data_IF_122735301339
#
_entry.id   IF_122735301339
#
_cell.length_a   1.000
_cell.length_b   1.000
_cell.length_c   1.000
_cell.angle_alpha   90.00
_cell.angle_beta   90.00
_cell.angle_gamma   90.00
#
_symmetry.space_group_name_H-M   'P 1'
#
loop_
_entity.id
_entity.type
_entity.pdbx_description
1 polymer ?
#
# COMPACT_ATOMS: atom_id res chain seq x y z
N UNK A 1 12.07 9.68 -19.38
CA UNK A 1 10.75 9.15 -18.97
C UNK A 1 10.77 7.91 -19.87
N UNK A 2 10.28 6.42 -18.72
CA UNK A 2 10.06 5.17 -19.25
C UNK A 2 9.00 4.54 -19.93
N UNK A 3 8.80 4.33 -21.18
CA UNK A 3 7.11 4.13 -21.34
C UNK A 3 6.78 2.98 -20.80
N UNK A 4 5.84 2.50 -20.67
CA UNK A 4 5.05 1.39 -19.95
C UNK A 4 4.71 0.12 -20.98
N UNK A 5 3.92 0.77 -22.15
CA UNK A 5 3.90 0.06 -23.17
C UNK A 5 4.56 0.51 -24.56
N UNK A 6 5.23 -0.71 -24.82
CA UNK A 6 6.24 -0.56 -26.16
C UNK A 6 5.41 -0.97 -27.26
N UNK A 7 6.24 -1.71 -28.38
CA UNK A 7 5.64 -1.82 -29.44
C UNK A 7 4.89 -3.45 -29.64
N UNK A 8 4.15 -3.56 -30.60
CA UNK A 8 3.71 -5.16 -30.20
C UNK A 8 3.10 -5.20 -29.24
N UNK A 9 2.31 -4.82 -28.48
CA UNK A 9 1.80 -5.13 -26.76
C UNK A 9 3.09 -5.07 -25.38
N UNK A 10 3.97 -4.74 -26.27
CA UNK A 10 5.57 -5.09 -25.15
C UNK A 10 5.50 -4.78 -23.85
N UNK A 11 5.68 -5.00 -22.92
CA UNK A 11 5.29 -4.21 -21.15
C UNK A 11 6.89 -3.98 -21.20
N UNK A 12 7.22 -2.98 -20.76
CA UNK A 12 8.71 -3.09 -19.71
C UNK A 12 8.77 -3.31 -18.63
N UNK A 13 8.54 -4.47 -18.63
CA UNK A 13 8.78 -4.63 -17.00
C UNK A 13 10.35 -4.51 -16.54
N UNK A 14 10.18 -4.07 -15.18
CA UNK A 14 10.87 -3.84 -13.85
C UNK A 14 11.48 -3.16 -13.35
N UNK A 15 11.91 -3.14 -12.24
CA UNK A 15 11.94 -2.13 -11.01
C UNK A 15 13.02 -0.73 -11.73
N UNK A 16 11.89 0.15 -11.58
CA UNK A 16 11.72 1.82 -12.20
C UNK A 16 12.28 3.00 -11.65
N UNK A 17 13.50 3.14 -11.65
CA UNK A 17 13.89 4.24 -10.76
C UNK A 17 13.56 5.83 -11.20
N UNK A 18 12.86 5.63 -12.17
CA UNK A 18 12.85 6.91 -13.06
C UNK A 18 11.24 7.29 -13.16
N UNK A 19 11.03 8.84 -13.77
CA UNK A 19 9.75 9.04 -13.75
C UNK A 19 8.76 8.15 -15.54
N UNK A 20 7.90 7.83 -15.34
CA UNK A 20 7.00 6.69 -16.00
C UNK A 20 6.18 7.54 -17.00
N UNK A 21 5.91 7.67 -18.19
CA UNK A 21 5.32 7.80 -19.10
C UNK A 21 3.80 6.72 -19.29
N UNK A 22 2.78 6.93 -18.56
CA UNK A 22 1.31 6.24 -17.87
C UNK A 22 0.75 6.17 -19.09
N UNK A 23 1.52 5.49 -20.70
CA UNK A 23 0.18 4.94 -21.65
C UNK A 23 -0.44 3.79 -21.18
N UNK A 24 -0.72 3.33 -20.46
CA UNK A 24 -1.42 2.13 -20.39
C UNK A 24 -2.77 2.15 -20.69
N UNK A 25 -3.21 2.91 -21.56
CA UNK A 25 -4.16 2.81 -22.66
C UNK A 25 -3.76 1.93 -23.60
N UNK A 26 -2.85 2.07 -24.05
CA UNK A 26 -2.00 1.46 -25.48
C UNK A 26 -1.92 -0.08 -25.23
N UNK A 27 -1.93 -0.68 -23.91
CA UNK A 27 -2.04 -1.82 -23.68
C UNK A 27 -3.43 -2.81 -24.55
N UNK A 28 -3.20 -3.77 -25.30
CA UNK A 28 -3.94 -4.73 -25.69
C UNK A 28 -4.40 -6.20 -24.87
N UNK A 29 -5.58 -5.37 -24.24
CA UNK A 29 -6.09 -6.68 -22.68
C UNK A 29 -6.63 -7.83 -23.47
N UNK A 30 -5.85 -9.15 -23.06
CA UNK A 30 -6.65 -10.15 -23.78
C UNK A 30 -6.91 -11.11 -22.64
N UNK A 31 -8.32 -12.21 -22.91
CA UNK A 31 -8.40 -13.01 -22.36
C UNK A 31 -7.39 -14.30 -22.06
N UNK A 32 -7.57 -15.26 -21.43
CA UNK A 32 -6.86 -16.56 -21.04
C UNK A 32 -6.60 -17.39 -22.21
N UNK A 33 -7.38 -17.01 -23.62
CA UNK A 33 -7.34 -17.97 -24.88
C UNK A 33 -7.05 -16.84 -25.78
N UNK A 34 -6.16 -15.40 -25.65
CA UNK A 34 -5.45 -14.39 -26.22
C UNK A 34 -6.73 -14.05 -27.12
N UNK A 35 -8.26 -13.99 -26.88
CA UNK A 35 -9.05 -12.44 -27.48
C UNK A 35 -8.87 -11.57 -26.75
N UNK A 36 -8.84 -10.57 -27.44
CA UNK A 36 -8.90 -8.97 -27.32
C UNK A 36 -10.12 -8.76 -26.36
N UNK A 37 -9.66 -8.04 -25.21
CA UNK A 37 -10.80 -7.25 -24.54
C UNK A 37 -11.05 -6.04 -25.20
N UNK A 38 -11.97 -5.31 -25.30
CA UNK A 38 -12.37 -4.04 -25.99
C UNK A 38 -13.14 -3.23 -24.94
N UNK A 39 -13.31 -1.35 -25.35
CA UNK A 39 -14.19 -0.73 -24.58
C UNK A 39 -14.64 -0.44 -23.50
N UNK A 40 -15.94 -1.57 -22.71
CA UNK A 40 -16.33 -0.49 -21.25
C UNK A 40 -15.60 -2.22 -20.56
N UNK A 41 -15.60 -3.08 -21.20
CA UNK A 41 -14.82 -4.67 -20.14
C UNK A 41 -13.24 -4.28 -19.93
N UNK A 42 -12.24 -3.92 -21.36
CA UNK A 42 -11.29 -3.26 -20.64
C UNK A 42 -11.24 -2.31 -19.50
N UNK A 43 -11.99 -0.91 -19.60
CA UNK A 43 -12.28 -0.20 -18.96
C UNK A 43 -12.46 -0.43 -17.54
N UNK A 44 -13.10 -1.52 -17.26
CA UNK A 44 -13.51 -1.96 -15.94
C UNK A 44 -12.65 -3.15 -15.13
N UNK A 45 -11.54 -4.01 -16.19
CA UNK A 45 -10.67 -4.67 -15.74
C UNK A 45 -9.58 -4.25 -15.24
N UNK A 46 -9.40 -3.01 -14.86
CA UNK A 46 -8.47 -1.64 -14.90
C UNK A 46 -8.72 -1.35 -13.37
N UNK A 47 -7.94 -1.74 -12.28
CA UNK A 47 -7.99 -1.76 -10.40
C UNK A 47 -6.75 -0.88 -10.54
N UNK A 48 -7.14 -0.05 -9.21
CA UNK A 48 -6.31 0.96 -8.50
C UNK A 48 -6.47 0.89 -7.64
N UNK A 49 -5.58 0.99 -6.34
CA UNK A 49 -5.46 1.29 -5.03
C UNK A 49 -4.63 2.12 -4.56
N UNK A 50 -4.92 3.15 -3.68
CA UNK A 50 -3.84 3.77 -2.86
C UNK A 50 -4.08 3.61 -1.43
N UNK A 51 -3.32 3.19 -0.54
CA UNK A 51 -3.41 2.79 0.77
C UNK A 51 -2.22 3.67 1.45
N UNK A 52 -2.77 4.38 2.68
CA UNK A 52 -1.54 5.06 3.51
C UNK A 52 -1.64 4.63 4.96
N UNK A 53 -0.64 3.53 5.45
CA UNK A 53 -0.36 3.24 6.71
C UNK A 53 0.40 4.76 7.69
N UNK A 54 0.08 4.83 8.81
CA UNK A 54 0.59 5.90 9.74
C UNK A 54 0.93 5.49 11.04
N UNK A 55 2.24 5.66 11.83
CA UNK A 55 2.31 5.30 12.95
C UNK A 55 2.71 7.13 13.91
N UNK A 56 1.57 6.83 14.80
CA UNK A 56 1.91 7.78 15.47
C UNK A 56 1.56 7.89 17.25
N UNK A 57 2.91 7.77 17.19
CA UNK A 57 3.09 7.28 19.18
C UNK A 57 2.52 5.86 19.78
N UNK A 58 1.40 5.81 20.24
CA UNK A 58 0.36 4.41 20.40
C UNK A 58 -0.50 4.29 19.44
N UNK A 59 -1.04 5.30 18.53
CA UNK A 59 -2.07 4.96 17.27
C UNK A 59 -1.65 4.18 16.18
N UNK A 60 -2.04 3.62 15.67
CA UNK A 60 -1.93 3.27 14.29
C UNK A 60 -3.30 3.54 13.58
N UNK A 61 -3.11 3.97 11.95
CA UNK A 61 -3.75 4.48 11.23
C UNK A 61 -3.70 3.78 9.61
N UNK A 62 -5.26 3.45 9.38
CA UNK A 62 -4.34 3.23 7.86
C UNK A 62 -6.33 3.40 7.06
N UNK A 63 -5.70 3.77 5.65
CA UNK A 63 -7.03 4.60 5.06
C UNK A 63 -6.55 4.00 3.79
N UNK A 64 -7.24 3.68 2.86
CA UNK A 64 -7.28 3.79 1.27
C UNK A 64 -8.55 4.29 0.43
N UNK A 65 -7.92 4.54 -0.74
CA UNK A 65 -9.13 4.92 -1.81
C UNK A 65 -8.79 3.65 -2.87
N UNK A 66 -9.91 3.35 -3.49
CA UNK A 66 -10.00 1.46 -4.40
C UNK A 66 -10.79 2.21 -5.23
N UNK A 67 -10.53 1.88 -6.61
CA UNK A 67 -11.11 1.99 -7.90
C UNK A 67 -10.97 0.51 -8.53
N UNK A 68 -12.34 -0.22 -8.49
CA UNK A 68 -12.02 -1.69 -9.21
C UNK A 68 -13.01 -1.56 -10.23
N UNK A 69 -12.79 -0.31 -11.13
CA UNK A 69 -13.77 -0.13 -12.19
C UNK A 69 -15.38 -0.06 -11.75
N UNK A 70 -16.31 -1.08 -11.61
CA UNK A 70 -17.80 -1.29 -11.55
C UNK A 70 -17.50 -0.85 -9.89
N UNK A 71 -17.08 -0.86 -8.92
CA UNK A 71 -17.02 -1.01 -7.69
C UNK A 71 -15.89 -0.08 -7.14
N UNK A 72 -16.50 1.00 -6.22
CA UNK A 72 -15.42 1.91 -5.93
C UNK A 72 -15.86 1.77 -4.30
N UNK A 73 -14.10 1.78 -3.37
CA UNK A 73 -14.10 1.40 -2.27
C UNK A 73 -13.33 2.79 -1.07
N UNK A 74 -13.80 3.23 0.17
CA UNK A 74 -12.88 3.78 1.16
C UNK A 74 -13.26 3.51 2.13
N UNK A 75 -12.00 3.32 2.73
CA UNK A 75 -11.82 2.85 4.07
C UNK A 75 -11.10 3.68 4.99
N UNK A 76 -11.44 3.40 5.98
CA UNK A 76 -10.36 4.36 7.33
C UNK A 76 -10.35 3.81 8.82
N UNK A 77 -9.30 3.45 9.43
CA UNK A 77 -9.11 3.15 10.83
C UNK A 77 -8.32 3.91 11.53
N UNK A 78 -8.65 3.68 12.90
CA UNK A 78 -8.12 4.09 14.00
C UNK A 78 -7.95 2.94 15.11
N UNK A 79 -6.37 2.42 15.38
CA UNK A 79 -6.30 1.46 16.68
C UNK A 79 -5.37 2.34 17.35
N UNK A 80 -5.30 1.90 18.39
CA UNK A 80 -4.53 2.92 19.60
C UNK A 80 -4.28 1.46 20.65
N UNK A 81 -2.83 1.00 21.40
CA UNK A 81 -2.24 0.26 21.14
C UNK A 81 -2.42 0.12 22.49
N UNK A 82 -2.82 -1.45 23.27
CA UNK A 82 -3.21 -1.43 24.74
C UNK A 82 -5.25 -1.33 24.76
N UNK A 83 -5.41 -0.31 23.99
CA UNK A 83 -7.33 0.02 23.82
C UNK A 83 -7.82 -1.12 22.52
N UNK A 84 -7.42 -1.07 21.43
CA UNK A 84 -7.83 -1.74 20.29
C UNK A 84 -8.20 -0.58 19.50
N UNK A 85 -9.45 -1.19 18.79
CA UNK A 85 -9.29 -0.42 17.56
C UNK A 85 -10.77 0.51 18.49
N UNK A 86 -10.36 1.42 17.67
CA UNK A 86 -11.31 2.81 18.26
C UNK A 86 -12.66 3.62 17.28
N UNK A 87 -12.01 2.79 15.71
CA UNK A 87 -12.80 3.55 14.81
C UNK A 87 -12.85 2.83 13.70
N UNK A 88 -13.92 2.24 12.78
CA UNK A 88 -13.52 2.01 11.51
C UNK A 88 -14.96 2.64 10.62
N UNK A 89 -14.59 2.56 9.37
CA UNK A 89 -15.55 2.91 8.26
C UNK A 89 -15.15 2.46 6.72
N UNK A 90 -16.30 2.32 6.23
CA UNK A 90 -15.79 1.77 4.63
C UNK A 90 -16.97 2.22 4.35
N UNK A 91 -17.08 3.05 3.32
CA UNK A 91 -17.67 3.72 2.12
C UNK A 91 -17.72 3.39 0.93
N UNK A 92 -18.77 2.60 0.24
CA UNK A 92 -18.60 1.91 -1.19
C UNK A 92 -19.57 3.27 -1.71
N UNK A 93 -19.03 2.59 -3.71
CA UNK A 93 -19.81 3.77 -4.17
C UNK A 93 -19.42 2.77 -5.71
N UNK A 94 -20.74 2.76 -6.46
CA UNK A 94 -20.95 1.96 -7.91
C UNK A 94 -19.58 3.19 -8.71
N UNK A 95 -19.60 2.63 -9.72
CA UNK A 95 -18.80 3.05 -10.84
C UNK A 95 -19.58 3.88 -11.76
N UNK A 96 -18.82 5.04 -11.78
CA UNK A 96 -19.68 6.12 -12.70
C UNK A 96 -20.73 7.14 -11.90
N UNK A 97 -20.56 7.15 -11.14
CA UNK A 97 -21.73 7.57 -9.73
C UNK A 97 -21.42 8.97 -9.62
N UNK A 98 -19.70 9.40 -10.03
CA UNK A 98 -19.29 10.66 -10.36
C UNK A 98 -18.70 10.99 -8.44
N UNK A 99 -19.01 10.12 -7.38
CA UNK A 99 -18.59 9.98 -6.43
C UNK A 99 -17.13 10.05 -5.59
N UNK A 100 -16.49 9.64 -6.66
CA UNK A 100 -15.06 9.15 -6.70
C UNK A 100 -14.22 10.02 -8.24
N UNK A 101 -13.01 10.36 -8.14
CA UNK A 101 -11.93 11.29 -9.19
C UNK A 101 -10.64 10.67 -8.87
N UNK A 102 -10.41 9.51 -9.34
CA UNK A 102 -9.18 8.99 -9.24
C UNK A 102 -8.29 8.53 -10.16
N UNK A 103 -7.15 9.81 -11.04
CA UNK A 103 -6.21 9.71 -11.75
C UNK A 103 -5.72 8.78 -11.43
N UNK A 104 -5.22 7.79 -12.98
CA UNK A 104 -4.52 6.80 -13.29
C UNK A 104 -3.10 6.66 -13.21
N UNK A 105 -2.30 8.22 -13.45
CA UNK A 105 -1.48 8.82 -13.78
C UNK A 105 -0.56 8.18 -12.08
N UNK A 106 0.41 7.51 -12.05
CA UNK A 106 1.42 6.95 -10.48
C UNK A 106 2.05 8.31 -10.66
N UNK A 107 2.60 9.21 -11.63
CA UNK A 107 3.76 10.30 -11.23
C UNK A 107 2.94 11.53 -10.28
N UNK A 108 1.68 11.79 -10.69
CA UNK A 108 1.21 12.77 -10.08
C UNK A 108 -0.13 12.71 -10.19
N UNK A 109 -1.22 12.70 -8.89
CA UNK A 109 -2.63 12.33 -9.36
C UNK A 109 -3.29 13.53 -7.99
N UNK A 110 -4.56 13.57 -7.86
CA UNK A 110 -5.34 14.11 -6.99
C UNK A 110 -6.79 13.38 -7.26
N UNK A 111 -5.99 12.25 -5.94
CA UNK A 111 -7.27 11.71 -5.64
C UNK A 111 -8.32 12.27 -4.80
N UNK A 112 -9.93 11.99 -5.05
CA UNK A 112 -10.80 12.85 -4.05
C UNK A 112 -12.17 11.77 -4.00
N UNK A 113 -12.49 11.25 -2.97
CA UNK A 113 -14.11 10.75 -2.83
C UNK A 113 -14.82 11.95 -1.86
N UNK A 114 -16.13 11.77 -1.68
CA UNK A 114 -17.04 12.02 -1.26
C UNK A 114 -18.62 11.72 -1.60
N UNK A 115 -18.62 10.89 0.31
CA UNK A 115 -20.29 10.78 -0.03
C UNK A 115 -20.55 10.87 1.87
N UNK A 116 -21.75 11.77 1.86
CA UNK A 116 -22.42 11.88 3.35
C UNK A 116 -21.04 12.79 3.86
N UNK A 117 -20.86 12.36 5.37
CA UNK A 117 -19.93 13.27 5.55
C UNK A 117 -18.70 12.57 5.48
N UNK A 118 -18.61 11.65 4.83
CA UNK A 118 -16.90 11.15 4.55
C UNK A 118 -16.69 11.63 2.99
N UNK A 119 -15.05 12.20 3.02
CA UNK A 119 -14.25 13.18 2.09
C UNK A 119 -12.87 12.71 3.08
N UNK A 120 -12.48 12.39 1.42
CA UNK A 120 -11.26 12.24 1.23
C UNK A 120 -10.20 12.85 -0.04
N UNK A 121 -9.28 13.40 0.48
CA UNK A 121 -8.25 13.98 -0.84
C UNK A 121 -6.72 13.27 -0.50
N UNK A 122 -6.61 12.98 -1.80
CA UNK A 122 -4.73 12.90 -1.85
C UNK A 122 -4.17 12.88 -2.73
N UNK A 123 -3.26 13.91 -2.60
CA UNK A 123 -1.98 14.57 -3.81
C UNK A 123 -0.87 13.97 -3.60
N UNK A 124 -0.21 13.41 -4.63
CA UNK A 124 0.87 13.24 -4.65
C UNK A 124 1.39 13.61 -6.22
N UNK A 125 2.90 14.32 -5.87
CA UNK A 125 3.70 14.84 -7.34
C UNK A 125 4.93 14.69 -6.87
N UNK A 126 5.84 13.61 -7.58
CA UNK A 126 7.15 13.56 -7.39
C UNK A 126 7.90 15.07 -7.82
N UNK A 127 7.05 15.49 -9.26
CA UNK A 127 7.98 17.08 -9.76
C UNK A 127 8.00 18.32 -8.29
N UNK A 128 6.60 18.03 -7.65
CA UNK A 128 6.48 19.19 -6.99
C UNK A 128 6.89 18.21 -5.31
N UNK A 129 7.56 17.32 -4.92
CA UNK A 129 7.84 16.89 -4.07
C UNK A 129 7.29 16.60 -2.87
N UNK A 130 5.90 15.87 -3.49
CA UNK A 130 4.48 16.19 -1.79
C UNK A 130 3.81 14.89 -2.01
N UNK A 131 3.33 14.65 -0.86
CA UNK A 131 2.49 13.45 -0.70
C UNK A 131 1.54 14.09 0.60
N UNK A 132 0.26 14.59 -0.41
CA UNK A 132 -0.81 15.78 1.01
C UNK A 132 -1.93 14.82 1.27
N UNK A 133 -2.30 14.63 2.12
CA UNK A 133 -3.71 13.48 2.37
C UNK A 133 -4.86 14.91 3.67
N UNK A 134 -6.06 14.63 3.24
CA UNK A 134 -6.82 15.39 4.08
C UNK A 134 -8.39 13.77 4.25
N UNK A 135 -8.48 13.80 4.87
CA UNK A 135 -9.22 12.37 5.17
C UNK A 135 -9.92 12.99 6.49
N UNK A 136 -11.65 12.50 5.99
CA UNK A 136 -12.44 12.94 6.90
C UNK A 136 -13.38 11.60 7.10
N UNK A 137 -13.38 10.50 8.19
CA UNK A 137 -14.41 9.58 7.76
C UNK A 137 -15.90 9.78 8.80
N UNK A 138 -16.69 9.80 8.04
CA UNK A 138 -18.04 10.44 8.33
C UNK A 138 -18.22 10.92 9.68
N UNK A 139 -17.64 11.74 9.57
CA UNK A 139 -17.28 13.32 10.72
C UNK A 139 -16.38 13.04 11.93
N UNK A 140 -16.04 11.57 12.32
CA UNK A 140 -15.66 11.50 13.18
C UNK A 140 -13.76 11.32 13.70
N UNK A 141 -13.77 10.43 12.62
CA UNK A 141 -12.11 10.59 12.62
C UNK A 141 -11.64 11.92 11.10
N UNK A 142 -10.49 12.22 11.40
CA UNK A 142 -9.92 12.92 10.65
C UNK A 142 -8.47 12.93 10.84
N UNK A 143 -7.76 12.73 9.61
CA UNK A 143 -6.62 12.72 9.39
C UNK A 143 -6.11 13.72 8.38
N UNK A 144 -5.18 14.42 8.76
CA UNK A 144 -4.53 15.43 7.83
C UNK A 144 -2.71 15.64 8.02
N UNK A 145 -2.33 15.39 6.59
CA UNK A 145 -0.80 15.32 6.77
C UNK A 145 -0.19 15.95 5.43
N UNK A 146 1.06 15.89 5.57
CA UNK A 146 2.06 16.47 4.62
C UNK A 146 3.30 15.96 4.29
N UNK A 147 3.97 14.92 3.49
CA UNK A 147 4.62 14.60 3.46
C UNK A 147 5.93 14.87 2.39
N UNK A 148 7.05 15.23 2.47
CA UNK A 148 8.15 15.66 1.69
C UNK A 148 8.13 14.15 0.25
N UNK A 149 8.14 14.29 -0.68
CA UNK A 149 7.61 12.81 -1.44
C UNK A 149 8.46 12.88 -2.56
N UNK A 150 9.31 12.43 -2.53
CA UNK A 150 9.80 12.09 -4.54
C UNK A 150 10.95 11.61 -5.11
N UNK A 151 10.71 10.84 -6.17
CA UNK A 151 12.01 9.75 -6.45
C UNK A 151 12.94 10.38 -5.75
N UNK A 152 13.88 11.19 -5.87
CA UNK A 152 15.44 11.56 -5.34
C UNK A 152 15.31 11.42 -3.83
N UNK A 153 14.09 11.92 -3.76
CA UNK A 153 14.48 11.86 -1.69
C UNK A 153 13.97 10.24 -0.96
N UNK A 154 13.38 10.00 -1.23
CA UNK A 154 12.59 8.66 -0.94
C UNK A 154 12.87 7.58 -1.29
N UNK A 155 13.55 7.69 -2.59
CA UNK A 155 13.73 5.96 -3.31
C UNK A 155 12.80 5.61 -2.92
N UNK A 156 11.37 5.21 -3.75
CA UNK A 156 10.16 4.19 -3.98
C UNK A 156 10.72 3.22 -4.30
N UNK A 157 9.76 2.19 -4.22
CA UNK A 157 10.05 1.19 -4.91
C UNK A 157 9.14 0.88 -5.80
N UNK A 158 9.39 0.92 -7.24
CA UNK A 158 8.20 0.43 -8.17
C UNK A 158 8.96 -0.58 -9.22
N UNK A 159 7.84 -0.85 -9.32
CA UNK A 159 8.06 -2.19 -9.73
C UNK A 159 6.79 -2.49 -10.89
N UNK A 160 7.28 -3.13 -12.34
CA UNK A 160 6.25 -2.74 -13.39
C UNK A 160 6.56 -4.68 -13.67
N UNK A 161 5.05 -5.60 -13.42
CA UNK A 161 5.53 -6.83 -13.47
C UNK A 161 4.49 -7.76 -14.00
N UNK A 162 4.73 -8.47 -14.85
CA UNK A 162 3.49 -9.39 -15.18
C UNK A 162 2.76 -10.12 -14.24
N UNK A 163 1.01 -9.55 -14.19
CA UNK A 163 0.27 -10.16 -13.47
C UNK A 163 -0.12 -11.42 -14.19
N UNK A 164 -0.33 -11.39 -15.60
CA UNK A 164 -0.02 -12.87 -16.23
C UNK A 164 0.40 -13.29 -17.14
N UNK A 165 0.25 -13.68 -17.86
CA UNK A 165 0.82 -13.61 -19.53
C UNK A 165 -0.03 -12.53 -20.06
N UNK A 166 -1.24 -11.89 -19.66
CA UNK A 166 -1.97 -11.21 -20.95
C UNK A 166 -2.56 -10.23 -19.63
N UNK A 167 -1.08 -9.67 -19.13
CA UNK A 167 -1.97 -8.42 -17.91
C UNK A 167 -0.52 -8.34 -17.03
N UNK A 168 -0.70 -7.03 -16.51
CA UNK A 168 0.03 -6.39 -16.06
C UNK A 168 0.05 -5.48 -14.94
N UNK A 169 0.67 -5.45 -13.73
CA UNK A 169 0.25 -4.52 -12.16
C UNK A 169 1.79 -3.63 -12.18
N UNK A 170 1.78 -2.25 -12.02
CA UNK A 170 2.54 -1.38 -11.35
C UNK A 170 2.24 -1.14 -9.87
N UNK A 171 3.50 -1.30 -9.26
CA UNK A 171 3.19 -1.11 -7.80
C UNK A 171 4.23 0.21 -7.33
N UNK A 172 3.83 1.08 -6.27
CA UNK A 172 4.96 2.30 -5.90
C UNK A 172 5.17 2.07 -4.72
N UNK A 173 5.77 2.00 -3.79
CA UNK A 173 6.37 1.35 -2.53
C UNK A 173 6.90 2.59 -1.78
N UNK A 174 6.81 2.88 -0.15
CA UNK A 174 7.73 3.85 -0.21
C UNK A 174 7.46 3.69 1.65
N UNK A 175 8.44 3.25 2.47
CA UNK A 175 8.69 3.78 3.80
C UNK A 175 9.89 3.66 4.48
N UNK A 176 10.03 5.26 5.79
CA UNK A 176 9.26 5.48 6.15
C UNK A 176 9.19 6.78 5.01
N UNK A 177 8.32 7.46 5.24
CA UNK A 177 7.71 8.65 5.02
C UNK A 177 7.32 9.75 6.37
N UNK A 178 8.45 10.77 5.90
CA UNK A 178 8.38 11.63 7.49
C UNK A 178 7.45 12.78 7.45
N UNK A 179 6.01 12.84 8.09
CA UNK A 179 5.47 13.97 7.46
C UNK A 179 5.91 15.55 8.09
N UNK A 180 5.89 16.23 7.53
CA UNK A 180 6.59 17.69 8.16
C UNK A 180 5.35 18.38 8.94
N UNK A 181 4.08 17.79 8.61
CA UNK A 181 2.80 17.98 9.54
C UNK A 181 2.05 16.92 9.75
N UNK A 182 1.22 16.82 10.50
CA UNK A 182 0.36 15.92 10.66
C UNK A 182 -0.65 16.14 11.84
N UNK A 183 -2.55 15.89 11.22
CA UNK A 183 -3.27 16.09 12.74
C UNK A 183 -3.69 15.07 12.34
N UNK A 184 -4.41 14.30 13.83
CA UNK A 184 -5.34 13.30 13.90
C UNK A 184 -6.49 14.16 14.98
N UNK A 185 -7.18 13.15 15.27
CA UNK A 185 -8.60 13.99 15.61
C UNK A 185 -9.98 13.05 15.62
N UNK A 186 -10.09 12.13 16.43
CA UNK A 186 -11.31 11.41 17.01
C UNK A 186 -12.88 12.44 17.29
N UNK A 187 -13.74 12.14 17.05
CA UNK A 187 -15.24 12.30 17.93
C UNK A 187 -15.08 14.15 17.85
N UNK A 188 -14.42 14.91 17.45
CA UNK A 188 -13.49 16.35 17.26
C UNK A 188 -12.54 16.47 18.83
N UNK A 189 -12.10 15.50 19.42
CA UNK A 189 -11.07 15.76 20.22
C UNK A 189 -9.76 15.69 19.07
N UNK A 190 -8.32 16.07 19.33
CA UNK A 190 -7.63 16.36 18.95
C UNK A 190 -6.64 15.29 19.92
N UNK A 191 -5.96 14.47 19.56
CA UNK A 191 -5.23 13.08 19.75
C UNK A 191 -3.89 13.76 19.79
N UNK A 192 -2.98 13.01 20.78
CA UNK A 192 -1.65 13.91 21.22
C UNK A 192 -0.70 12.86 21.51
N UNK A 193 0.55 13.04 20.29
CA UNK A 193 1.81 12.43 20.49
C UNK A 193 2.76 12.82 19.89
N UNK A 194 4.10 12.41 20.05
CA UNK A 194 5.46 13.04 19.40
C UNK A 194 5.36 13.31 18.09
N UNK A 195 5.15 14.61 17.55
CA UNK A 195 5.49 15.08 16.18
C UNK A 195 6.53 14.43 15.69
N UNK A 196 7.82 14.10 16.16
CA UNK A 196 9.15 13.80 15.77
C UNK A 196 9.09 11.98 15.84
N UNK A 197 7.92 11.58 16.17
CA UNK A 197 7.97 10.07 16.08
C UNK A 197 7.08 9.41 15.29
N UNK A 198 6.18 10.26 14.07
CA UNK A 198 5.11 10.08 12.91
C UNK A 198 6.04 9.27 11.67
N UNK A 199 5.75 8.41 11.71
CA UNK A 199 5.82 7.71 9.84
C UNK A 199 4.67 7.30 9.33
N UNK A 200 4.70 7.53 7.94
CA UNK A 200 3.71 7.39 7.15
C UNK A 200 4.44 5.93 6.11
N UNK A 201 3.67 5.18 5.40
CA UNK A 201 3.57 4.00 4.72
C UNK A 201 2.81 4.50 3.23
N UNK A 202 3.62 4.56 2.57
CA UNK A 202 2.94 4.73 0.95
C UNK A 202 2.44 3.57 0.33
N UNK A 203 1.10 3.55 -0.29
CA UNK A 203 1.34 2.13 -1.07
C UNK A 203 0.24 2.61 -2.67
N UNK A 204 0.84 2.55 -3.58
CA UNK A 204 0.02 2.77 -4.44
C UNK A 204 0.41 1.21 -5.65
N UNK A 205 -0.98 0.90 -5.82
CA UNK A 205 -0.88 -0.20 -6.84
C UNK A 205 -2.10 0.48 -8.21
N UNK A 206 -1.42 -0.12 -9.18
CA UNK A 206 -2.65 0.25 -10.84
C UNK A 206 -2.28 -0.68 -11.73
N UNK A 207 -3.15 -1.20 -12.47
CA UNK A 207 -2.51 -2.06 -13.71
C UNK A 207 -4.17 -2.56 -13.84
N UNK A 208 -3.74 -3.87 -15.04
CA UNK A 208 -5.29 -5.51 -14.93
C UNK A 208 -4.58 -6.44 -14.37
N UNK A 209 -5.08 -6.42 -13.13
CA UNK A 209 -4.24 -7.64 -12.37
C UNK A 209 -5.33 -9.00 -12.76
N UNK A 210 -4.47 -9.94 -11.99
CA UNK A 210 -5.05 -11.09 -12.17
C UNK A 210 -6.80 -11.09 -11.67
N UNK A 211 -7.16 -12.17 -12.11
CA UNK A 211 -8.51 -12.07 -11.84
C UNK A 211 -8.89 -13.05 -10.32
N UNK A 212 -7.71 -13.65 -9.89
CA UNK A 212 -7.56 -14.60 -8.68
C UNK A 212 -6.56 -13.77 -8.51
N UNK A 213 -6.48 -12.55 -7.45
CA UNK A 213 -5.14 -12.46 -6.29
C UNK A 213 -5.08 -12.69 -5.26
N UNK A 214 -4.12 -13.11 -4.33
CA UNK A 214 -3.90 -13.06 -2.88
C UNK A 214 -2.46 -12.49 -2.87
N UNK A 215 -2.59 -12.40 -1.54
CA UNK A 215 -0.95 -11.41 -1.02
C UNK A 215 -1.33 -12.16 0.49
N UNK A 216 0.57 -12.30 0.79
CA UNK A 216 0.86 -11.78 2.28
C UNK A 216 1.49 -10.31 1.92
N UNK A 217 1.32 -9.18 2.94
CA UNK A 217 1.96 -8.43 2.63
C UNK A 217 2.03 -7.85 4.48
N UNK A 218 3.65 -7.38 4.45
CA UNK A 218 4.20 -6.17 5.84
C UNK A 218 4.75 -4.98 5.39
N UNK A 219 4.13 -4.52 5.96
CA UNK A 219 4.88 -2.47 6.14
C UNK A 219 4.96 -1.77 7.24
N UNK A 220 5.65 -1.31 7.52
CA UNK A 220 6.08 -0.49 8.70
C UNK A 220 7.09 0.54 8.73
N UNK A 221 7.11 1.67 9.65
CA UNK A 221 8.61 2.83 9.31
C UNK A 221 7.96 2.77 11.02
N UNK A 222 9.52 3.31 11.12
CA UNK A 222 9.91 4.01 12.39
C UNK A 222 11.25 4.91 12.35
N UNK A 223 11.21 5.60 13.79
CA UNK A 223 12.58 6.30 13.86
C UNK A 223 13.06 5.60 14.98
N UNK A 224 14.57 5.08 14.99
CA UNK A 224 15.09 4.32 16.40
C UNK A 224 15.66 5.39 16.96
N UNK A 225 15.48 4.65 18.25
CA UNK A 225 16.37 6.16 19.48
C UNK A 225 17.27 6.66 19.35
N UNK A 226 18.26 5.79 18.10
CA UNK A 226 19.31 6.29 17.53
C UNK A 226 19.29 7.37 16.17
N UNK A 227 18.22 7.72 16.22
CA UNK A 227 17.42 8.88 15.07
C UNK A 227 17.62 8.01 13.99
N UNK A 228 18.12 6.54 13.62
CA UNK A 228 17.75 5.88 12.02
C UNK A 228 16.00 5.75 11.34
N UNK A 229 16.27 6.11 10.42
CA UNK A 229 14.96 5.99 9.95
C UNK A 229 15.14 4.29 9.64
N UNK A 230 13.98 3.76 9.68
CA UNK A 230 13.54 2.38 8.97
C UNK A 230 12.78 2.27 8.68
N UNK A 231 12.36 1.78 7.49
CA UNK A 231 10.99 0.94 6.76
C UNK A 231 11.02 0.20 6.15
N UNK A 232 9.77 -0.77 5.84
CA UNK A 232 9.60 -1.85 5.14
C UNK A 232 8.84 -1.90 4.19
N UNK A 233 8.43 -2.73 3.08
CA UNK A 233 7.45 -3.24 2.33
C UNK A 233 7.87 -4.72 1.77
N UNK A 234 7.27 -5.49 2.44
CA UNK A 234 7.24 -6.97 2.25
C UNK A 234 6.08 -7.35 1.52
N UNK A 235 6.11 -8.86 0.49
CA UNK A 235 4.97 -9.32 -0.31
C UNK A 235 5.52 -10.64 -0.35
N UNK A 236 4.02 -11.63 -0.30
CA UNK A 236 4.51 -12.66 -0.91
C UNK A 236 3.14 -13.46 -1.67
N UNK A 237 3.14 -14.13 -2.70
CA UNK A 237 1.83 -14.75 -3.12
C UNK A 237 1.66 -13.68 -4.60
N UNK A 238 1.60 -12.24 -4.83
CA UNK A 238 1.84 -11.20 -5.48
C UNK A 238 2.93 -11.05 -6.44
N UNK A 239 3.14 -10.54 -7.58
CA UNK A 239 3.93 -10.42 -8.62
C UNK A 239 5.80 -10.66 -8.52
N UNK A 240 5.70 -11.90 -7.94
CA UNK A 240 6.92 -12.42 -7.36
C UNK A 240 8.05 -12.75 -8.69
N UNK A 241 6.98 -12.95 -9.78
CA UNK A 241 7.93 -14.09 -10.85
C UNK A 241 8.58 -13.53 -11.51
N UNK A 242 8.79 -11.89 -11.33
CA UNK A 242 9.65 -11.03 -12.36
C UNK A 242 10.63 -10.42 -11.52
N UNK A 243 10.46 -9.12 -11.16
CA UNK A 243 10.78 -8.40 -10.02
C UNK A 243 10.06 -8.31 -8.55
N UNK A 244 10.66 -8.41 -7.49
CA UNK A 244 9.84 -8.75 -5.91
C UNK A 244 9.23 -7.00 -5.86
N UNK A 245 8.09 -7.01 -5.22
CA UNK A 245 8.04 -5.95 -4.31
C UNK A 245 8.39 -5.80 -3.33
N UNK A 246 9.52 -6.51 -2.86
CA UNK A 246 10.30 -6.29 -1.41
C UNK A 246 11.40 -5.77 -1.37
N UNK A 247 11.29 -4.52 -0.38
CA UNK A 247 12.28 -3.59 -0.14
C UNK A 247 12.33 -2.99 1.37
N UNK A 248 13.04 -3.18 1.66
CA UNK A 248 13.78 -2.12 3.04
C UNK A 248 13.93 -0.62 2.56
N UNK A 249 14.08 -0.04 3.69
CA UNK A 249 14.93 1.61 3.65
C UNK A 249 15.76 2.07 5.35
N UNK A 250 16.44 2.28 5.27
CA UNK A 250 17.44 2.62 6.43
C UNK A 250 18.17 3.92 6.04
N UNK A 251 17.73 5.16 6.86
CA UNK A 251 17.87 6.46 6.32
C UNK A 251 17.31 6.65 4.90
N UNK A 252 16.31 6.26 4.25
CA UNK A 252 15.79 6.91 3.18
C UNK A 252 16.81 5.89 2.03
N UNK A 253 17.97 5.23 2.41
CA UNK A 253 18.42 4.61 1.09
C UNK A 253 17.22 3.26 1.29
N UNK A 254 17.54 2.47 -0.12
CA UNK A 254 15.86 1.48 -0.37
C UNK A 254 17.39 0.19 -0.24
N UNK A 255 17.05 -1.06 -0.14
CA UNK A 255 17.55 -2.24 -0.48
C UNK A 255 16.64 -3.16 -0.81
N UNK A 256 16.54 -3.76 -1.63
CA UNK A 256 15.30 -4.96 -2.02
C UNK A 256 15.55 -6.05 -1.89
N UNK A 257 14.72 -7.25 -1.84
CA UNK A 257 14.77 -8.30 -1.33
C UNK A 257 14.24 -8.92 -2.36
N UNK A 258 14.81 -10.23 -2.77
CA UNK A 258 14.24 -10.93 -3.41
C UNK A 258 12.70 -11.92 -3.74
N UNK A 259 13.58 -12.64 -2.39
CA UNK A 259 12.23 -13.29 -1.98
C UNK A 259 11.57 -13.44 -0.72
N UNK A 260 11.10 -13.25 -0.12
CA UNK A 260 10.09 -13.09 1.45
C UNK A 260 9.37 -14.69 1.64
N UNK A 261 9.63 -14.75 2.68
CA UNK A 261 9.18 -16.04 3.68
C UNK A 261 8.57 -15.61 4.58
N UNK A 262 6.62 -16.06 4.80
CA UNK A 262 5.80 -15.93 5.50
C UNK A 262 5.59 -17.56 6.44
N UNK A 263 5.89 -17.21 7.53
CA UNK A 263 6.12 -18.61 8.45
C UNK A 263 5.01 -17.98 9.83
N UNK A 264 3.70 -18.92 9.49
CA UNK A 264 3.10 -18.37 10.75
C UNK A 264 1.76 -19.46 10.83
N UNK A 265 1.10 -19.21 12.34
CA UNK A 265 -0.27 -20.55 11.78
C UNK A 265 -1.18 -19.43 11.25
N UNK A 266 -1.83 -20.12 9.81
CA UNK A 266 -3.00 -20.17 9.38
C UNK A 266 -4.24 -20.14 10.06
N UNK A 267 -4.33 -20.69 10.87
CA UNK A 267 -5.70 -21.59 11.67
C UNK A 267 -6.08 -19.89 12.52
N UNK A 268 -4.72 -20.24 13.54
CA UNK A 268 -4.89 -19.22 14.24
C UNK A 268 -3.28 -17.83 14.17
N UNK A 269 -3.43 -16.62 13.41
CA UNK A 269 -2.86 -15.91 12.80
C UNK A 269 -2.91 -14.67 13.54
N UNK A 270 -3.79 -15.10 15.28
CA UNK A 270 -2.93 -14.10 16.34
C UNK A 270 -1.90 -14.09 16.80
N UNK A 271 -1.06 -16.20 16.50
CA UNK A 271 0.47 -16.03 16.94
C UNK A 271 0.74 -15.29 16.58
N UNK A 272 2.81 -15.23 16.52
CA UNK A 272 3.86 -14.44 16.16
C UNK A 272 3.69 -15.00 14.34
N UNK A 273 4.38 -14.28 13.85
CA UNK A 273 4.39 -14.29 12.33
C UNK A 273 6.15 -14.27 12.22
N UNK A 274 6.81 -15.67 11.60
CA UNK A 274 8.34 -14.90 11.10
C UNK A 274 8.44 -14.54 9.77
N UNK A 275 8.89 -13.24 9.22
CA UNK A 275 8.99 -13.13 8.00
C UNK A 275 10.47 -13.16 8.17
N UNK A 276 10.63 -13.49 7.28
CA UNK A 276 12.55 -13.69 6.81
C UNK A 276 12.99 -14.05 5.15
N UNK A 277 13.94 -14.25 4.77
CA UNK A 277 14.03 -14.44 3.79
C UNK A 277 15.60 -15.53 3.49
N UNK A 278 16.25 -16.14 2.78
CA UNK A 278 17.01 -17.16 3.09
C UNK A 278 18.36 -16.54 2.54
N UNK A 279 18.43 -15.34 2.63
CA UNK A 279 19.79 -14.57 1.95
C UNK A 279 20.31 -13.94 3.40
N UNK A 280 19.52 -13.97 4.40
CA UNK A 280 19.39 -13.22 5.90
C UNK A 280 19.44 -11.74 5.43
N UNK A 281 19.09 -11.32 5.05
CA UNK A 281 18.70 -10.03 5.17
C UNK A 281 17.61 -8.98 5.78
N UNK A 282 16.81 -10.12 6.20
CA UNK A 282 15.64 -9.68 7.28
C UNK A 282 15.37 -11.14 8.24
N UNK A 283 15.06 -10.53 8.84
CA UNK A 283 14.56 -11.73 10.32
C UNK A 283 13.78 -11.19 11.14
N UNK A 284 12.49 -10.88 10.67
CA UNK A 284 11.47 -10.69 11.28
C UNK A 284 10.94 -11.14 12.38
N UNK A 285 10.43 -10.77 13.45
CA UNK A 285 8.76 -11.27 14.00
C UNK A 285 8.07 -10.37 14.37
N UNK A 286 6.77 -10.32 13.86
CA UNK A 286 5.09 -9.56 13.92
C UNK A 286 4.76 -10.50 15.36
N UNK A 287 4.49 -9.28 16.10
CA UNK A 287 3.20 -10.17 17.27
C UNK A 287 2.22 -9.51 17.02
N UNK A 288 0.87 -9.89 16.17
CA UNK A 288 -0.35 -8.88 16.27
C UNK A 288 -1.10 -8.27 17.54
N UNK A 289 -1.65 -7.36 17.80
CA UNK A 289 -2.10 -6.91 18.57
C UNK A 289 -4.17 -6.31 18.50
N UNK A 290 -3.99 -6.58 17.18
CA UNK A 290 -5.37 -6.09 16.56
C UNK A 290 -5.43 -6.62 15.30
N UNK A 291 -7.02 -6.46 14.76
CA UNK A 291 -7.53 -6.75 13.45
C UNK A 291 -8.50 -5.80 12.56
N UNK A 292 -8.05 -5.05 11.70
CA UNK A 292 -9.15 -4.96 10.95
C UNK A 292 -9.46 -5.90 9.33
N UNK A 293 -10.82 -6.30 9.97
CA UNK A 293 -11.32 -7.53 9.17
C UNK A 293 -12.55 -7.11 8.16
N UNK A 294 -12.37 -7.27 6.85
CA UNK A 294 -13.72 -6.98 5.74
C UNK A 294 -13.65 -8.34 4.98
N UNK A 295 -14.64 -8.33 4.72
CA UNK A 295 -15.25 -9.29 3.90
C UNK A 295 -16.63 -8.85 2.00
N UNK A 296 -16.31 -8.47 1.55
CA UNK A 296 -17.02 -8.53 0.27
C UNK A 296 -17.58 -9.51 -0.37
N UNK A 297 -18.66 -9.71 -0.68
CA UNK A 297 -19.59 -10.14 -1.74
C UNK A 297 -20.58 -9.73 -2.66
N UNK A 298 -19.68 -9.17 -3.78
CA UNK A 298 -21.07 -8.55 -4.49
C UNK A 298 -21.39 -9.52 -5.61
N UNK A 299 -21.69 -10.77 -5.25
CA UNK A 299 -22.39 -11.78 -6.36
C UNK A 299 -21.38 -12.21 -6.88
N UNK A 300 -21.58 -12.68 -8.42
CA UNK A 300 -20.50 -13.30 -9.25
C UNK A 300 -19.23 -12.25 -9.73
N UNK A 301 -19.04 -11.05 -9.46
CA UNK A 301 -18.47 -9.81 -9.62
C UNK A 301 -17.60 -10.00 -8.75
N UNK A 302 -17.38 -9.68 -7.75
CA UNK A 302 -16.26 -9.16 -6.43
C UNK A 302 -16.34 -10.49 -5.50
N UNK A 303 -15.62 -10.84 -4.95
CA UNK A 303 -15.44 -11.36 -3.88
C UNK A 303 -14.38 -11.11 -3.22
N UNK A 304 -13.84 -11.02 -1.54
CA UNK A 304 -13.11 -10.30 -1.21
C UNK A 304 -13.03 -11.10 0.29
N UNK A 305 -11.85 -11.54 0.50
CA UNK A 305 -11.61 -11.89 2.29
C UNK A 305 -10.24 -10.85 2.79
N UNK A 306 -10.35 -10.22 3.32
CA UNK A 306 -9.33 -9.47 3.90
C UNK A 306 -8.89 -9.38 5.12
N UNK A 307 -7.54 -9.24 5.82
CA UNK A 307 -7.31 -9.18 7.23
C UNK A 307 -6.11 -8.56 7.41
N UNK A 308 -6.48 -7.32 7.77
CA UNK A 308 -5.15 -6.48 8.67
C UNK A 308 -5.24 -6.40 9.79
N UNK A 309 -3.72 -6.59 10.47
CA UNK A 309 -3.50 -6.76 11.43
C UNK A 309 -2.38 -5.80 11.95
N UNK A 310 -2.88 -5.37 13.08
CA UNK A 310 -1.73 -4.18 13.29
C UNK A 310 -0.93 -5.13 15.03
N UNK A 311 0.23 -4.12 14.95
CA UNK A 311 0.96 -5.43 15.97
C UNK A 311 2.34 -4.51 15.66
N UNK A 312 3.37 -5.00 16.55
CA UNK A 312 5.17 -4.86 17.17
C UNK A 312 5.83 -5.63 16.04
N UNK A 313 6.81 -5.23 15.69
CA UNK A 313 7.99 -6.23 14.91
C UNK A 313 9.29 -6.06 15.67
N UNK A 314 9.67 -6.78 15.66
CA UNK A 314 11.39 -6.97 16.35
C UNK A 314 11.87 -7.81 15.67
N UNK A 315 13.32 -7.51 15.13
CA UNK A 315 14.07 -8.45 14.49
C UNK A 315 15.51 -7.40 13.55
N UNK A 316 15.81 -7.59 12.79
CA UNK A 316 16.61 -6.72 11.94
C UNK A 316 16.55 -6.56 10.65
N UNK A 317 17.16 -5.42 10.11
CA UNK A 317 17.92 -5.38 8.46
C UNK A 317 19.15 -5.58 8.28
N UNK A 318 20.31 -6.10 7.28
CA UNK A 318 21.19 -6.68 6.94
C UNK A 318 21.43 -6.42 5.66
N UNK A 319 21.62 -5.00 5.53
CA UNK A 319 21.96 -4.36 3.69
C UNK A 319 23.27 -5.26 3.81
N UNK A 320 23.20 -5.12 2.09
CA UNK A 320 24.72 -5.87 1.25
C UNK A 320 25.64 -4.97 1.50
N UNK A 321 26.78 -5.37 2.37
CA UNK A 321 28.14 -4.77 2.47
C UNK A 321 27.96 -3.61 3.74
N UNK A 322 26.84 -3.72 4.45
CA UNK A 322 26.48 -3.06 5.66
C UNK A 322 26.06 -3.28 6.98
N UNK A 323 26.13 -2.85 7.90
CA UNK A 323 26.05 -3.19 9.13
C UNK A 323 24.97 -3.29 9.59
N UNK A 324 24.38 -4.92 10.23
CA UNK A 324 22.86 -4.83 10.79
C UNK A 324 22.21 -3.71 11.63
N UNK A 325 20.95 -3.40 11.18
CA UNK A 325 20.59 -2.66 12.33
C UNK A 325 19.36 -3.41 12.94
N UNK A 326 19.56 -3.59 14.15
CA UNK A 326 18.15 -4.38 14.65
C UNK A 326 17.17 -3.39 15.22
N UNK A 327 16.25 -3.77 15.34
CA UNK A 327 14.76 -3.13 16.16
C UNK A 327 14.35 -3.72 17.08
N UNK A 328 12.82 -2.85 17.80
CA UNK A 328 12.25 -4.27 18.47
C UNK A 328 11.18 -2.99 18.96
N UNK A 329 9.88 -3.46 18.94
CA UNK A 329 9.08 -2.37 19.35
C UNK A 329 8.10 -1.26 18.31
N UNK A 330 8.43 -2.28 16.88
CA UNK A 330 8.37 -1.53 16.02
C UNK A 330 7.03 -1.60 15.22
N UNK A 331 5.98 -0.40 15.18
CA UNK A 331 4.40 -0.49 14.64
C UNK A 331 4.76 -0.69 13.40
N UNK A 332 3.97 -1.17 13.05
CA UNK A 332 3.27 -2.07 11.47
C UNK A 332 2.43 -2.56 11.18
N UNK A 333 1.90 -3.19 9.99
CA UNK A 333 0.92 -3.96 9.56
C UNK A 333 0.92 -5.14 8.72
N UNK A 334 0.31 -6.02 9.28
CA UNK A 334 0.40 -7.43 8.32
C UNK A 334 -0.94 -7.57 7.89
N UNK A 335 -1.15 -8.17 6.40
CA UNK A 335 -2.16 -8.25 6.01
C UNK A 335 -1.89 -9.92 5.14
N UNK A 336 -3.32 -10.60 5.23
CA UNK A 336 -3.51 -11.51 4.25
C UNK A 336 -4.83 -10.83 3.50
N UNK A 337 -4.92 -11.56 2.36
CA UNK A 337 -5.99 -10.86 1.16
C UNK A 337 -6.16 -11.61 0.11
N UNK A 338 -7.20 -12.22 -0.13
CA UNK A 338 -7.69 -12.90 -1.24
C UNK A 338 -9.05 -12.22 -2.26
N UNK A 339 -8.56 -12.49 -3.40
CA UNK A 339 -9.55 -11.89 -4.27
C UNK A 339 -10.04 -12.32 -5.15
N UNK A 340 -11.59 -12.39 -5.86
CA UNK A 340 -11.80 -12.47 -7.26
C UNK A 340 -12.26 -11.24 -7.48
N UNK A 341 -12.18 -10.99 -8.67
CA UNK A 341 -12.63 -9.50 -9.29
C UNK A 341 -13.66 -9.52 -10.25
#
# INVERSE_FOLDING_TARGET
>A
MIKLIGENNKVNYGCIDDAIEWNYEDFILRDFFNKEIKGGKKKRAYHQFNYIGITAGEYMIGFAIVDLGSIKNVFGFLYKQGEGLLFESDDKALGGSGKMDFPRNPDAYVAKFQSGKTSIRIEKSHEKGVLNFNCNFKGRLKVKGSCPYSMKKNNPLRVLNPSDPNRFTFTEKCSPLRPNQFQLSLDGKKLDFDSNAVTAIYDWTGGYLRRETNWYWTAFGAVLPNRTTIGANLAAFVNETYFSENAFWINNKRSRISRVIYDFDVIDPYQSWHVYDEAGTIDLTFTPEGERNDKINAGPLVKTVFRQFVGTFEGYFHPEGGNKVEFKDVKGFCETHRAIW
#
